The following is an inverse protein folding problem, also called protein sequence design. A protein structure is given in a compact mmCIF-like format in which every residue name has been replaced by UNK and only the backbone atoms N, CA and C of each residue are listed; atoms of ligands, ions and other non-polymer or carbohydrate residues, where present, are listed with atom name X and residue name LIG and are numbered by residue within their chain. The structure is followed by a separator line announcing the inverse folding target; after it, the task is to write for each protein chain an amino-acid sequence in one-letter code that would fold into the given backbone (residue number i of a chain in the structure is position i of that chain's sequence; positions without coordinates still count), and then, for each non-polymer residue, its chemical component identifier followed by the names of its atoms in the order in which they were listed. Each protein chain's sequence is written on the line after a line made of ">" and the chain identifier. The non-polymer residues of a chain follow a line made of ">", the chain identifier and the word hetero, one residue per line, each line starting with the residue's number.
data_IF_616986025013
#
_entry.id   IF_616986025013
#
_cell.length_a   1.000
_cell.length_b   1.000
_cell.length_c   1.000
_cell.angle_alpha   90.00
_cell.angle_beta   90.00
_cell.angle_gamma   90.00
#
_symmetry.space_group_name_H-M   'P 1'
#
loop_
_entity.id
_entity.type
_entity.pdbx_description
1 polymer ?
#
# COMPACT_ATOMS: atom_id res chain seq x y z
N UNK A 1 -10.53 36.01 51.40
CA UNK A 1 -11.23 34.59 50.24
C UNK A 1 -9.63 34.11 49.97
N UNK A 2 -9.96 32.59 49.75
CA UNK A 2 -9.10 31.70 50.11
C UNK A 2 -8.61 31.07 49.00
N UNK A 3 -8.01 31.11 47.77
CA UNK A 3 -7.59 30.13 46.31
C UNK A 3 -7.24 29.11 46.90
N UNK A 4 -7.87 27.82 46.90
CA UNK A 4 -7.78 26.13 47.02
C UNK A 4 -6.90 26.07 45.38
N UNK A 5 -5.07 25.49 45.35
CA UNK A 5 -4.82 24.86 44.47
C UNK A 5 -5.12 23.19 44.52
N UNK A 6 -5.57 22.69 43.67
CA UNK A 6 -5.27 21.42 43.73
C UNK A 6 -3.87 21.10 42.85
N UNK A 7 -3.39 19.66 43.39
CA UNK A 7 -2.10 18.88 43.11
C UNK A 7 -2.25 18.08 42.11
N UNK A 8 -1.57 18.04 40.83
CA UNK A 8 -1.46 17.05 39.87
C UNK A 8 -0.54 15.53 40.63
N UNK A 9 -1.60 14.32 40.84
CA UNK A 9 -0.62 13.49 41.22
C UNK A 9 -1.51 12.22 40.60
N UNK A 10 -0.54 11.96 39.62
CA UNK A 10 -1.04 10.23 38.77
C UNK A 10 -2.29 9.75 39.11
N UNK A 11 -3.07 9.26 38.13
CA UNK A 11 -3.67 8.28 37.71
C UNK A 11 -2.81 7.12 36.63
N UNK A 12 -2.82 6.53 37.75
CA UNK A 12 -2.20 4.95 36.31
C UNK A 12 -3.22 4.27 35.99
N UNK A 13 -3.44 3.80 34.83
CA UNK A 13 -4.48 3.32 34.23
C UNK A 13 -4.95 2.24 34.69
N UNK A 14 -6.09 1.93 35.27
CA UNK A 14 -7.31 1.15 35.65
C UNK A 14 -7.38 0.24 34.08
N UNK A 15 -6.94 -0.89 34.06
CA UNK A 15 -7.58 -1.83 32.48
C UNK A 15 -8.95 -2.90 33.38
N UNK A 16 -9.88 -2.06 33.13
CA UNK A 16 -11.01 -3.04 33.05
C UNK A 16 -11.50 -4.18 32.66
N UNK A 17 -11.05 -5.34 33.56
CA UNK A 17 -11.31 -6.52 32.80
C UNK A 17 -12.65 -6.87 32.97
N UNK A 18 -13.50 -6.62 32.07
CA UNK A 18 -15.17 -6.98 32.23
C UNK A 18 -14.85 -8.61 31.93
N UNK A 19 -14.98 -9.62 32.90
CA UNK A 19 -15.26 -11.05 32.70
C UNK A 19 -17.00 -11.11 32.45
N UNK A 20 -17.40 -11.58 31.16
CA UNK A 20 -18.70 -12.55 30.81
C UNK A 20 -18.30 -13.74 30.40
N UNK A 21 -18.73 -13.98 31.33
CA UNK A 21 -19.41 -15.87 31.57
C UNK A 21 -19.60 -16.41 30.55
N UNK A 22 -19.42 -16.74 29.92
CA UNK A 22 -19.60 -17.38 28.29
C UNK A 22 -18.81 -17.85 27.42
N UNK A 23 -18.43 -19.08 26.65
CA UNK A 23 -17.08 -19.17 26.10
C UNK A 23 -17.00 -18.15 24.70
N UNK A 24 -16.16 -17.82 24.63
CA UNK A 24 -16.16 -16.97 23.45
C UNK A 24 -14.86 -15.77 23.54
N UNK A 25 -13.78 -15.94 23.79
CA UNK A 25 -12.52 -14.83 23.39
C UNK A 25 -12.42 -14.40 22.55
N UNK A 26 -13.42 -13.50 22.57
CA UNK A 26 -13.17 -12.11 21.71
C UNK A 26 -11.64 -11.62 21.60
N UNK A 27 -10.39 -11.88 21.16
CA UNK A 27 -9.42 -11.36 21.26
C UNK A 27 -9.75 -10.07 20.26
N UNK A 28 -10.08 -8.80 21.10
CA UNK A 28 -10.02 -7.31 21.15
C UNK A 28 -8.72 -7.27 20.75
N UNK A 29 -9.01 -7.05 19.24
CA UNK A 29 -7.24 -6.76 18.47
C UNK A 29 -6.83 -5.59 18.91
N UNK A 30 -5.76 -5.19 18.82
CA UNK A 30 -4.84 -3.83 18.63
C UNK A 30 -5.84 -2.83 18.11
N UNK A 31 -6.49 -3.58 16.88
CA UNK A 31 -7.24 -2.40 16.16
C UNK A 31 -8.62 -1.50 16.66
N UNK A 32 -9.15 -2.54 17.90
CA UNK A 32 -10.17 -1.89 18.01
C UNK A 32 -9.76 -1.15 19.91
N UNK A 33 -8.53 -1.26 20.10
CA UNK A 33 -8.66 0.06 20.78
C UNK A 33 -7.41 1.09 20.75
N UNK A 34 -7.43 0.87 19.37
CA UNK A 34 -6.38 2.01 18.35
C UNK A 34 -7.31 3.03 18.37
N UNK A 35 -8.48 2.89 17.76
CA UNK A 35 -9.68 4.07 17.45
C UNK A 35 -9.57 5.04 18.67
N UNK A 36 -9.38 4.69 20.07
CA UNK A 36 -9.80 4.85 21.00
C UNK A 36 -8.55 6.18 22.04
N UNK A 37 -7.34 5.90 21.35
CA UNK A 37 -6.30 6.37 21.86
C UNK A 37 -5.34 7.83 20.98
N UNK A 38 -5.99 9.08 21.70
CA UNK A 38 -4.85 9.73 21.00
C UNK A 38 -3.58 9.72 21.07
N UNK A 39 -3.07 9.83 20.06
CA UNK A 39 -1.44 9.77 20.18
C UNK A 39 -0.95 10.82 21.18
N UNK A 40 -0.16 10.40 22.36
CA UNK A 40 0.47 10.53 22.96
C UNK A 40 1.82 12.21 22.70
N UNK A 41 2.02 11.33 21.22
CA UNK A 41 3.50 11.91 20.72
C UNK A 41 3.30 11.74 19.07
N UNK A 42 3.05 12.34 18.50
CA UNK A 42 3.58 12.27 16.88
C UNK A 42 4.82 12.29 16.47
N UNK A 43 5.29 11.18 15.84
CA UNK A 43 6.84 11.10 15.17
C UNK A 43 6.94 11.62 14.08
N UNK A 44 7.46 13.00 14.04
CA UNK A 44 8.27 13.61 13.03
C UNK A 44 9.34 13.42 12.78
N UNK A 45 9.93 12.97 11.31
CA UNK A 45 11.06 12.43 11.30
C UNK A 45 11.99 13.20 11.62
N UNK A 46 13.15 13.05 12.51
CA UNK A 46 13.80 13.93 13.47
C UNK A 46 15.17 14.22 12.48
N UNK A 47 15.55 13.55 11.69
CA UNK A 47 16.26 13.68 10.95
C UNK A 47 16.26 13.20 9.61
N UNK A 48 17.51 13.81 8.66
CA UNK A 48 17.58 14.14 7.16
C UNK A 48 17.55 12.00 6.70
N UNK A 49 18.70 11.40 7.23
CA UNK A 49 18.36 10.14 7.25
C UNK A 49 18.34 9.52 8.33
N UNK A 50 17.85 8.46 8.07
CA UNK A 50 17.99 7.53 9.43
C UNK A 50 19.03 6.73 9.28
N UNK A 51 19.60 6.58 10.95
CA UNK A 51 21.20 5.48 11.24
C UNK A 51 20.89 4.25 12.29
N UNK A 52 19.85 4.59 12.58
CA UNK A 52 19.47 2.82 12.87
C UNK A 52 18.31 2.32 12.29
N UNK A 53 18.21 0.83 12.71
CA UNK A 53 16.42 0.30 12.11
C UNK A 53 15.29 1.11 12.86
N UNK A 54 15.17 1.42 13.98
CA UNK A 54 13.57 1.69 14.22
C UNK A 54 13.74 3.29 14.00
N UNK A 55 14.95 4.04 13.93
CA UNK A 55 14.41 5.17 13.13
C UNK A 55 14.39 5.21 11.65
N UNK A 56 14.58 4.18 11.05
CA UNK A 56 14.17 4.32 9.23
C UNK A 56 12.45 3.54 9.38
N UNK A 57 12.34 3.07 10.13
CA UNK A 57 10.81 2.72 10.00
C UNK A 57 10.12 4.34 10.51
N UNK A 58 10.68 4.61 11.93
CA UNK A 58 10.09 6.40 11.79
C UNK A 58 10.19 7.24 10.86
N UNK A 59 11.16 7.17 10.10
CA UNK A 59 11.62 8.17 8.53
C UNK A 59 10.86 7.53 7.41
N UNK A 60 10.46 6.97 7.11
CA UNK A 60 9.47 6.03 6.26
C UNK A 60 8.42 5.87 6.84
N UNK A 61 7.67 6.02 8.09
CA UNK A 61 6.53 6.38 8.53
C UNK A 61 5.74 4.55 8.11
N UNK A 62 6.60 3.57 8.21
CA UNK A 62 5.94 2.36 7.74
C UNK A 62 4.05 2.30 8.82
N UNK A 63 4.30 2.85 9.81
CA UNK A 63 3.14 2.20 10.72
C UNK A 63 1.83 2.97 10.32
N UNK A 64 1.83 4.40 9.11
CA UNK A 64 0.71 4.75 8.94
C UNK A 64 0.12 4.14 7.89
N UNK A 65 0.34 3.06 7.17
CA UNK A 65 0.22 1.72 6.72
C UNK A 65 -0.02 0.49 7.21
N UNK A 66 0.69 0.07 7.72
CA UNK A 66 1.25 -1.23 8.33
C UNK A 66 0.93 -1.46 9.94
N UNK A 67 0.84 -2.57 10.46
CA UNK A 67 1.01 -2.82 11.97
C UNK A 67 2.55 -2.82 11.93
N UNK A 68 2.77 -2.46 12.96
CA UNK A 68 4.34 -2.53 13.01
C UNK A 68 4.74 -2.91 14.98
N UNK A 69 4.93 -3.67 15.25
CA UNK A 69 5.42 -4.53 16.51
C UNK A 69 6.40 -3.13 17.16
N UNK A 70 6.10 -2.77 18.44
CA UNK A 70 6.88 -2.11 19.09
C UNK A 70 7.08 -0.49 18.64
N UNK A 71 6.45 -0.82 17.78
CA UNK A 71 5.65 0.60 17.32
C UNK A 71 4.28 1.41 17.51
N UNK A 72 4.10 1.41 18.61
CA UNK A 72 2.64 1.80 19.83
C UNK A 72 2.08 2.71 18.69
N UNK A 73 0.70 3.03 18.39
CA UNK A 73 -0.24 3.47 17.65
C UNK A 73 0.15 5.13 17.40
N UNK A 74 0.98 5.41 18.08
CA UNK A 74 0.76 6.67 18.86
C UNK A 74 1.77 8.02 18.27
N UNK A 75 2.62 7.34 16.51
CA UNK A 75 3.39 7.94 15.96
C UNK A 75 2.90 8.72 14.89
N UNK A 76 0.85 9.17 14.57
CA UNK A 76 0.94 9.59 13.27
C UNK A 76 -1.05 10.37 13.85
N UNK A 77 -1.40 11.67 13.90
CA UNK A 77 -2.81 11.17 13.63
C UNK A 77 -3.39 10.77 12.73
N UNK A 78 -4.78 10.14 13.28
CA UNK A 78 -5.56 9.64 12.47
C UNK A 78 -5.54 9.87 11.09
N UNK A 79 -5.86 11.46 10.85
CA UNK A 79 -5.91 11.48 9.80
C UNK A 79 -5.04 11.51 9.05
N UNK A 80 -3.56 10.89 9.41
CA UNK A 80 -2.40 10.69 8.70
C UNK A 80 -2.23 8.91 8.35
N UNK A 81 -3.20 8.24 8.95
CA UNK A 81 -3.35 6.93 8.96
C UNK A 81 -4.74 6.51 8.09
N UNK A 82 -4.38 6.85 7.37
CA UNK A 82 -5.11 6.28 6.13
C UNK A 82 -5.79 5.02 6.31
N UNK A 83 -4.97 3.74 6.65
CA UNK A 83 -5.37 2.38 6.48
C UNK A 83 -6.07 2.59 8.14
N UNK A 84 -5.91 2.96 9.28
CA UNK A 84 -6.45 3.30 10.25
C UNK A 84 -7.99 3.82 10.21
N UNK A 85 -8.36 4.73 9.64
CA UNK A 85 -9.28 5.19 9.34
C UNK A 85 -10.21 5.09 8.34
N UNK A 86 -9.43 4.06 7.19
CA UNK A 86 -11.01 3.58 6.46
C UNK A 86 -10.94 2.51 7.10
N UNK A 87 -10.40 1.96 8.12
CA UNK A 87 -11.31 0.84 8.71
C UNK A 87 -12.01 0.98 9.78
N UNK A 88 -12.04 2.49 10.51
CA UNK A 88 -12.51 2.78 11.55
C UNK A 88 -13.74 3.57 10.95
N UNK A 89 -14.05 3.75 9.51
CA UNK A 89 -15.19 3.84 8.85
C UNK A 89 -15.76 3.30 8.23
N UNK A 90 -15.46 1.96 8.09
CA UNK A 90 -15.52 0.61 7.30
C UNK A 90 -16.52 0.03 8.36
N UNK A 91 -15.50 -0.01 10.12
CA UNK A 91 -16.56 -0.64 10.48
C UNK A 91 -17.77 0.43 11.55
N UNK A 92 -18.17 1.89 10.95
CA UNK A 92 -18.81 2.80 12.00
C UNK A 92 -18.52 3.26 12.68
N UNK A 93 -17.45 3.26 13.04
CA UNK A 93 -16.71 3.56 14.74
C UNK A 93 -16.30 5.25 14.61
N UNK A 94 -16.41 6.03 13.77
CA UNK A 94 -16.30 7.68 13.60
C UNK A 94 -17.22 8.69 14.10
N UNK A 95 -18.78 7.64 14.28
CA UNK A 95 -19.95 8.48 14.74
C UNK A 95 -19.20 9.61 16.03
N UNK A 96 -18.73 8.90 16.84
CA UNK A 96 -18.65 10.39 18.05
C UNK A 96 -18.00 11.75 17.81
N UNK A 97 -17.18 11.17 16.64
CA UNK A 97 -16.45 12.58 16.16
C UNK A 97 -17.11 13.37 14.52
N UNK A 98 -17.71 12.55 14.19
CA UNK A 98 -17.89 13.39 12.98
C UNK A 98 -19.19 12.59 12.64
N UNK A 99 -20.48 13.53 11.83
CA UNK A 99 -21.58 13.40 11.38
C UNK A 99 -21.80 12.03 11.19
N UNK A 100 -22.47 11.68 11.24
CA UNK A 100 -23.37 10.14 10.74
C UNK A 100 -23.77 10.25 9.42
N UNK A 101 -24.36 11.25 8.88
CA UNK A 101 -24.10 11.00 7.35
C UNK A 101 -22.71 11.45 6.73
N UNK A 102 -22.22 11.91 6.87
CA UNK A 102 -20.71 12.12 6.55
C UNK A 102 -20.32 10.86 6.89
N UNK A 103 -20.01 10.29 7.73
CA UNK A 103 -19.32 9.31 7.78
C UNK A 103 -19.89 7.75 6.84
N UNK A 104 -21.57 7.79 6.95
CA UNK A 104 -22.05 7.12 5.69
C UNK A 104 -22.01 7.51 4.58
N UNK A 105 -22.09 8.77 3.89
CA UNK A 105 -21.48 8.99 2.82
C UNK A 105 -19.87 8.50 2.18
N UNK A 106 -19.22 8.64 3.60
CA UNK A 106 -17.25 7.89 3.00
C UNK A 106 -17.33 6.70 3.15
N UNK A 107 -18.23 5.97 4.03
CA UNK A 107 -18.22 4.42 3.81
C UNK A 107 -18.68 3.62 2.32
N UNK A 108 -19.98 4.63 1.57
CA UNK A 108 -19.33 4.52 -0.02
C UNK A 108 -18.75 4.04 -1.02
N UNK A 109 -18.11 5.03 -0.59
CA UNK A 109 -16.49 5.09 -1.21
C UNK A 109 -15.46 4.96 -1.14
N UNK A 110 -15.35 4.05 0.35
CA UNK A 110 -13.69 3.74 0.62
C UNK A 110 -13.77 1.82 0.33
N UNK A 111 -13.00 1.93 -1.21
CA UNK A 111 -12.79 0.69 -1.84
C UNK A 111 -11.58 0.12 -1.56
N UNK A 112 -10.62 0.67 -1.12
CA UNK A 112 -8.93 1.06 -1.00
C UNK A 112 -8.31 1.22 0.14
N UNK A 113 -7.43 0.62 0.41
CA UNK A 113 -6.50 0.85 2.09
C UNK A 113 -7.09 0.46 3.23
N UNK A 114 -8.31 -0.21 3.10
CA UNK A 114 -8.76 -1.07 4.14
C UNK A 114 -8.06 -1.97 4.82
N UNK A 115 -6.75 -2.05 4.30
CA UNK A 115 -6.21 -3.47 5.25
C UNK A 115 -4.78 -2.88 4.34
N UNK A 116 -4.02 -3.65 5.08
CA UNK A 116 -2.21 -3.95 4.63
C UNK A 116 -1.70 -5.19 5.16
N UNK A 117 -0.77 -5.38 4.89
CA UNK A 117 0.08 -6.44 5.33
C UNK A 117 0.37 -6.18 6.29
N UNK A 118 -0.14 -7.41 7.78
CA UNK A 118 1.01 -6.98 9.11
C UNK A 118 2.59 -7.38 8.72
N UNK A 119 3.07 -6.83 9.28
CA UNK A 119 4.63 -7.01 9.38
C UNK A 119 5.25 -7.30 10.33
N UNK A 120 4.60 -8.14 12.02
CA UNK A 120 5.04 -8.85 12.87
C UNK A 120 5.62 -10.27 12.53
N UNK A 121 5.11 -10.98 11.29
CA UNK A 121 5.61 -12.45 10.68
C UNK A 121 6.38 -12.01 9.62
N UNK A 122 6.67 -10.85 9.10
CA UNK A 122 7.88 -10.93 7.95
C UNK A 122 9.03 -11.97 7.51
N UNK A 123 9.45 -11.60 9.21
CA UNK A 123 10.58 -12.12 9.02
C UNK A 123 11.05 -14.25 8.97
N UNK A 124 9.18 -14.72 8.70
CA UNK A 124 8.91 -15.68 8.78
C UNK A 124 8.41 -16.45 7.23
N UNK A 125 8.18 -15.60 6.28
CA UNK A 125 7.60 -15.32 4.68
C UNK A 125 8.28 -14.21 3.58
N UNK A 126 9.52 -14.18 4.24
CA UNK A 126 9.95 -13.65 3.22
C UNK A 126 11.77 -13.45 3.49
N UNK A 127 12.61 -13.71 2.44
CA UNK A 127 14.17 -13.40 2.63
C UNK A 127 14.89 -12.32 2.75
N UNK A 128 15.29 -12.18 3.34
CA UNK A 128 16.60 -10.80 3.51
C UNK A 128 16.72 -10.28 1.84
N UNK A 129 17.38 -11.17 1.22
CA UNK A 129 17.67 -10.46 -0.50
C UNK A 129 16.63 -9.90 -1.02
N UNK A 130 15.66 -10.64 -0.51
CA UNK A 130 14.51 -10.53 -1.62
C UNK A 130 13.52 -9.14 -0.96
N UNK A 131 13.70 -8.72 0.27
CA UNK A 131 12.66 -7.51 0.82
C UNK A 131 13.70 -6.39 0.67
N UNK A 132 15.01 -6.37 0.91
CA UNK A 132 15.88 -4.97 0.78
C UNK A 132 15.77 -4.71 -0.96
N UNK A 133 15.94 -6.05 -2.10
CA UNK A 133 15.87 -5.25 -3.21
C UNK A 133 14.08 -4.69 -3.59
N UNK A 134 13.34 -5.41 -3.11
CA UNK A 134 11.79 -5.51 -2.94
C UNK A 134 11.82 -3.51 -2.47
N UNK A 135 11.69 -3.63 -1.39
CA UNK A 135 11.69 -2.01 -0.78
C UNK A 135 12.76 -0.81 -1.69
N UNK A 136 13.62 -1.12 -2.38
CA UNK A 136 13.63 -0.07 -3.74
C UNK A 136 13.16 0.10 -4.90
N UNK A 137 12.80 -1.34 -5.12
CA UNK A 137 11.52 -1.62 -6.97
C UNK A 137 10.82 -2.11 -6.08
N UNK A 138 9.75 -1.66 -5.67
CA UNK A 138 8.53 -2.16 -5.03
C UNK A 138 7.38 -2.89 -6.39
N UNK A 139 7.40 -4.37 -6.26
CA UNK A 139 6.22 -4.47 -7.58
C UNK A 139 5.43 -5.10 -6.44
N UNK A 140 4.15 -5.66 -7.68
CA UNK A 140 3.00 -6.58 -7.68
C UNK A 140 2.71 -7.62 -6.67
N UNK A 141 2.82 -7.83 -5.36
CA UNK A 141 2.88 -9.24 -4.80
C UNK A 141 1.03 -9.69 -4.96
N UNK A 142 0.35 -8.90 -5.00
CA UNK A 142 -1.06 -9.01 -4.69
C UNK A 142 -1.95 -8.10 -6.05
N UNK A 143 -2.00 -9.28 -7.25
CA UNK A 143 -2.28 -8.46 -8.31
C UNK A 143 -3.91 -8.22 -8.03
N UNK A 144 -5.27 -8.10 -7.04
CA UNK A 144 -6.51 -8.25 -7.34
C UNK A 144 -6.70 -7.14 -5.54
N UNK A 145 -5.38 -6.87 -5.13
CA UNK A 145 -5.70 -5.90 -3.89
C UNK A 145 -6.15 -4.84 -3.88
N UNK A 146 -5.55 -4.53 -5.65
CA UNK A 146 -5.66 -3.08 -5.96
C UNK A 146 -4.73 -1.74 -5.30
N UNK A 147 -4.66 -2.21 -3.83
CA UNK A 147 -3.39 -1.00 -4.02
C UNK A 147 -1.87 -1.42 -3.34
N UNK A 148 -0.88 -1.40 -3.58
CA UNK A 148 0.55 -1.94 -3.61
C UNK A 148 1.38 -1.12 -2.86
N UNK A 149 2.77 -1.31 -2.47
CA UNK A 149 3.20 -0.67 -1.89
C UNK A 149 3.96 0.60 -2.54
N UNK A 150 3.91 1.70 -2.24
CA UNK A 150 3.96 2.63 -2.88
C UNK A 150 5.81 2.65 -3.26
N UNK A 151 6.10 2.96 -4.23
CA UNK A 151 7.42 3.50 -4.37
C UNK A 151 8.48 4.72 -3.92
N UNK A 152 9.10 4.42 -2.68
CA UNK A 152 9.25 5.19 -1.91
C UNK A 152 11.09 5.93 -1.82
N UNK A 153 11.70 6.93 -1.37
CA UNK A 153 13.15 6.84 -1.49
C UNK A 153 13.90 6.35 -0.43
N UNK A 154 13.65 4.65 -0.57
CA UNK A 154 14.21 4.27 0.26
C UNK A 154 15.62 3.67 -0.31
N UNK A 155 16.93 4.01 -0.22
CA UNK A 155 18.24 3.59 -0.68
C UNK A 155 18.77 1.78 0.11
N UNK A 156 19.91 1.73 -0.79
CA UNK A 156 20.35 0.31 0.09
C UNK A 156 20.30 -0.06 1.46
N UNK A 157 21.54 1.52 1.82
CA UNK A 157 21.22 0.90 3.54
C UNK A 157 19.89 1.03 3.88
N UNK A 158 18.93 2.08 4.07
CA UNK A 158 17.99 2.13 4.80
C UNK A 158 16.96 0.71 4.53
N UNK A 159 16.96 0.48 3.42
CA UNK A 159 16.38 -1.21 3.23
C UNK A 159 16.97 -2.68 4.11
N UNK A 160 18.26 -2.41 4.53
CA UNK A 160 18.96 -3.24 5.26
C UNK A 160 18.25 -2.75 6.96
N UNK A 161 18.38 -1.77 6.96
CA UNK A 161 17.92 -1.02 8.47
C UNK A 161 16.59 -1.55 8.83
N UNK A 162 15.78 -1.14 7.34
CA UNK A 162 14.18 -1.77 7.62
C UNK A 162 13.91 -3.21 7.96
N UNK A 163 14.73 -4.10 7.28
CA UNK A 163 15.21 -5.88 7.18
C UNK A 163 15.21 -5.98 8.43
N UNK A 164 16.28 -5.60 9.17
CA UNK A 164 16.98 -5.59 10.74
C UNK A 164 15.84 -5.52 11.63
N UNK A 165 14.83 -4.51 11.41
CA UNK A 165 14.15 -3.97 12.33
C UNK A 165 12.98 -4.85 12.51
N UNK A 166 12.52 -5.88 11.47
CA UNK A 166 11.99 -6.41 11.00
C UNK A 166 12.29 -7.90 11.36
N UNK A 167 13.38 -8.12 11.49
CA UNK A 167 14.35 -9.55 12.30
C UNK A 167 14.47 -10.28 11.02
N UNK A 168 14.60 -9.62 9.70
CA UNK A 168 14.54 -10.61 8.72
C UNK A 168 15.79 -10.94 8.25
N UNK A 169 16.33 -12.11 8.83
CA UNK A 169 17.86 -12.53 8.42
C UNK A 169 17.62 -13.63 7.64
N UNK A 170 16.50 -14.36 6.97
CA UNK A 170 16.71 -15.44 6.29
C UNK A 170 17.32 -15.74 4.98
N UNK A 171 18.06 -16.39 4.62
CA UNK A 171 18.42 -16.36 3.37
C UNK A 171 17.99 -17.94 2.39
N UNK A 172 18.29 -17.74 1.25
CA UNK A 172 18.68 -19.16 0.39
C UNK A 172 19.42 -20.07 0.71
N UNK A 173 18.88 -21.39 1.20
CA UNK A 173 19.87 -22.10 1.94
C UNK A 173 20.36 -22.74 0.42
N UNK A 174 22.02 -23.73 0.67
CA UNK A 174 22.22 -24.55 -0.59
C UNK A 174 21.45 -26.05 -0.98
N UNK A 175 20.70 -25.74 -0.05
CA UNK A 175 19.40 -27.18 -0.77
C UNK A 175 18.40 -27.40 -1.81
N UNK A 176 19.58 -28.08 -2.30
CA UNK A 176 17.88 -28.73 -3.90
C UNK A 176 16.74 -28.74 -3.29
N UNK A 177 16.02 -28.26 -4.34
CA UNK A 177 14.30 -28.68 -4.36
C UNK A 177 14.13 -30.22 -3.91
N UNK A 178 13.72 -30.66 -3.40
CA UNK A 178 13.14 -32.36 -3.55
C UNK A 178 11.48 -32.55 -3.85
N UNK A 179 10.96 -33.47 -4.40
CA UNK A 179 9.41 -33.35 -4.93
C UNK A 179 9.64 -33.49 -5.80
N UNK A 180 8.82 -34.03 -6.51
CA UNK A 180 7.98 -34.57 -7.76
C UNK A 180 7.36 -33.43 -8.29
N UNK A 181 7.51 -32.37 -9.50
CA UNK A 181 6.84 -31.11 -9.89
C UNK A 181 5.74 -31.44 -10.75
N UNK A 182 5.28 -32.97 -11.28
CA UNK A 182 3.76 -33.33 -11.77
C UNK A 182 3.02 -33.73 -10.48
N UNK A 183 3.90 -34.50 -9.65
CA UNK A 183 2.90 -34.79 -8.73
C UNK A 183 2.52 -33.11 -8.19
N UNK A 184 3.72 -32.58 -7.48
CA UNK A 184 3.16 -30.88 -7.23
C UNK A 184 2.22 -30.52 -7.90
N UNK A 185 2.46 -30.24 -8.94
CA UNK A 185 0.85 -30.12 -10.39
C UNK A 185 -0.43 -30.48 -10.27
N UNK A 186 -0.09 -32.01 -9.65
CA UNK A 186 -1.79 -32.21 -9.62
C UNK A 186 -2.37 -31.80 -8.49
N UNK A 187 -1.54 -31.72 -7.31
CA UNK A 187 -2.09 -31.49 -6.05
C UNK A 187 -2.52 -30.15 -6.34
N UNK A 188 -1.96 -29.23 -6.64
CA UNK A 188 -2.02 -27.38 -6.87
C UNK A 188 -3.46 -27.95 -7.81
N UNK A 189 -3.37 -28.64 -8.88
CA UNK A 189 -5.22 -28.44 -9.18
C UNK A 189 -6.20 -28.92 -8.26
N UNK A 190 -5.71 -29.91 -7.93
CA UNK A 190 -6.87 -31.34 -6.77
C UNK A 190 -7.31 -29.94 -5.69
N UNK A 191 -6.33 -29.48 -5.16
CA UNK A 191 -6.68 -28.85 -4.37
C UNK A 191 -7.48 -27.10 -4.58
N UNK A 192 -7.32 -26.82 -5.98
CA UNK A 192 -8.06 -25.64 -6.31
C UNK A 192 -7.22 -24.30 -6.30
N UNK A 193 -6.07 -24.76 -6.46
CA UNK A 193 -5.04 -23.58 -5.92
C UNK A 193 -5.35 -22.04 -6.59
N UNK A 194 -5.49 -22.63 -7.62
CA UNK A 194 -5.50 -21.20 -8.89
C UNK A 194 -6.97 -20.62 -9.04
N UNK A 195 -7.88 -21.14 -7.97
CA UNK A 195 -9.10 -20.58 -7.68
C UNK A 195 -8.88 -19.14 -6.80
N UNK A 196 -7.66 -18.70 -6.44
CA UNK A 196 -7.61 -18.10 -5.48
C UNK A 196 -6.22 -17.50 -5.97
N UNK A 197 -4.85 -17.99 -6.34
CA UNK A 197 -3.38 -17.72 -6.94
C UNK A 197 -3.60 -17.72 -8.13
N UNK A 198 -2.80 -16.28 -8.47
CA UNK A 198 -2.62 -16.16 -9.95
C UNK A 198 -0.79 -16.88 -10.03
N UNK A 199 -0.45 -17.69 -11.13
CA UNK A 199 1.40 -18.27 -11.26
C UNK A 199 1.31 -17.24 -12.40
N UNK A 200 1.94 -16.08 -12.59
CA UNK A 200 2.50 -15.49 -13.57
C UNK A 200 1.75 -14.88 -14.94
N UNK A 201 0.29 -15.42 -14.42
CA UNK A 201 -0.54 -15.60 -16.16
C UNK A 201 -1.74 -14.47 -15.56
N UNK A 202 -1.34 -13.32 -14.09
CA UNK A 202 -2.19 -11.95 -14.36
C UNK A 202 -1.83 -11.04 -15.09
N UNK A 203 -3.05 -10.62 -15.99
CA UNK A 203 -1.98 -9.38 -16.80
C UNK A 203 -2.12 -8.15 -15.88
N UNK A 204 -1.00 -8.01 -15.66
CA UNK A 204 -0.30 -6.85 -15.01
C UNK A 204 -0.91 -5.67 -15.26
N UNK A 205 -0.52 -5.34 -16.65
CA UNK A 205 -0.45 -3.90 -17.75
C UNK A 205 -1.99 -3.66 -17.77
N UNK A 206 -2.86 -4.85 -17.72
CA UNK A 206 -4.30 -4.22 -17.68
C UNK A 206 -5.07 -3.66 -16.78
N UNK A 207 -3.87 -3.64 -15.15
CA UNK A 207 -4.10 -2.97 -13.73
C UNK A 207 -5.16 -1.51 -13.79
N UNK A 208 -5.98 -1.06 -13.85
CA UNK A 208 -6.59 0.05 -13.96
C UNK A 208 -7.03 0.27 -12.42
N UNK A 209 -7.53 1.45 -11.98
CA UNK A 209 -8.06 2.16 -11.10
C UNK A 209 -8.98 2.25 -11.18
N UNK A 210 -9.98 1.22 -9.95
CA UNK A 210 -11.56 1.65 -10.17
C UNK A 210 -11.69 0.20 -10.71
N UNK A 211 -11.28 -1.03 -11.28
CA UNK A 211 -10.87 -2.03 -12.22
C UNK A 211 -11.99 -3.11 -11.24
N UNK A 212 -13.06 -3.98 -12.28
CA UNK A 212 -14.11 -4.42 -10.67
C UNK A 212 -13.25 -6.25 -10.42
N UNK A 213 -12.03 -6.26 -10.78
CA UNK A 213 -11.57 -7.55 -10.23
C UNK A 213 -11.53 -6.64 -9.10
N UNK A 214 -11.27 -5.70 -8.29
CA UNK A 214 -10.92 -5.40 -7.24
C UNK A 214 -11.99 -5.86 -6.28
N UNK A 215 -13.24 -6.19 -6.58
CA UNK A 215 -14.51 -6.54 -5.80
C UNK A 215 -13.84 -7.78 -5.30
N UNK A 216 -12.96 -8.71 -6.12
CA UNK A 216 -13.13 -10.05 -5.59
C UNK A 216 -13.20 -10.76 -4.16
N UNK A 217 -13.56 -12.25 -4.13
CA UNK A 217 -14.03 -12.50 -2.36
C UNK A 217 -12.66 -11.97 -1.91
N UNK A 218 -12.65 -11.71 -0.42
CA UNK A 218 -11.72 -11.43 0.45
C UNK A 218 -10.48 -12.78 0.26
N UNK A 219 -10.29 -14.31 -0.13
CA UNK A 219 -9.34 -14.60 -0.09
C UNK A 219 -8.92 -14.42 -1.37
N UNK A 220 -9.25 -14.15 -2.23
CA UNK A 220 -8.68 -14.00 -3.64
C UNK A 220 -8.22 -13.36 -3.72
N UNK A 221 -8.48 -11.89 -3.59
CA UNK A 221 -7.75 -10.49 -3.37
C UNK A 221 -6.49 -10.55 -2.58
N UNK A 222 -6.65 -11.20 -1.54
CA UNK A 222 -5.33 -11.64 0.18
C UNK A 222 -3.90 -12.58 -0.96
N UNK A 223 -4.85 -13.03 -1.81
CA UNK A 223 -3.56 -14.51 -2.46
C UNK A 223 -2.68 -13.81 -3.16
N UNK A 224 -1.12 -14.59 -2.80
CA UNK A 224 -0.18 -13.56 -3.62
C UNK A 224 0.22 -14.53 -4.89
N UNK A 225 0.06 -14.14 -5.83
CA UNK A 225 1.38 -13.92 -7.15
C UNK A 225 1.90 -15.14 -7.02
N UNK A 226 1.78 -16.22 -7.48
CA UNK A 226 2.99 -17.35 -6.71
C UNK A 226 4.13 -17.74 -7.93
N UNK A 227 4.13 -16.74 -8.84
CA UNK A 227 5.36 -16.02 -9.69
C UNK A 227 6.43 -15.67 -9.10
N UNK A 228 6.61 -14.95 -8.17
CA UNK A 228 7.66 -14.79 -7.32
C UNK A 228 8.08 -15.38 -6.10
N UNK A 229 7.71 -16.67 -6.03
CA UNK A 229 7.64 -17.48 -4.30
C UNK A 229 8.90 -18.04 -4.16
N UNK A 230 9.52 -18.32 -5.57
CA UNK A 230 10.82 -18.47 -5.30
C UNK A 230 11.90 -18.09 -4.98
N UNK A 231 11.48 -16.84 -5.41
CA UNK A 231 12.69 -15.24 -5.24
C UNK A 231 12.12 -14.84 -3.63
N UNK A 232 11.00 -14.80 -3.46
CA UNK A 232 10.05 -14.16 -2.32
C UNK A 232 10.95 -14.98 -0.95
N UNK A 233 10.44 -16.22 -0.95
CA UNK A 233 10.38 -17.34 0.33
C UNK A 233 11.45 -18.39 0.02
N UNK A 234 12.66 -18.48 0.91
CA UNK A 234 13.43 -19.82 1.01
C UNK A 234 12.50 -21.07 1.51
N UNK A 235 13.68 -22.20 0.91
CA UNK A 235 12.87 -23.93 1.09
C UNK A 235 11.98 -23.45 2.17
N UNK A 236 12.59 -23.12 3.75
CA UNK A 236 12.29 -23.68 4.61
C UNK A 236 10.94 -23.08 5.15
N UNK A 237 10.64 -21.45 4.50
CA UNK A 237 9.71 -20.73 4.79
C UNK A 237 8.77 -21.50 4.30
N UNK A 238 8.97 -21.54 2.79
CA UNK A 238 7.39 -22.07 1.81
C UNK A 238 7.02 -23.49 2.68
N UNK A 239 7.68 -24.35 2.96
CA UNK A 239 7.25 -25.61 3.69
C UNK A 239 6.74 -25.55 4.58
N UNK A 240 7.21 -24.73 5.54
CA UNK A 240 6.41 -23.69 6.78
C UNK A 240 5.09 -23.48 6.90
N UNK A 241 5.27 -22.77 5.47
CA UNK A 241 3.40 -22.01 4.95
C UNK A 241 2.93 -23.29 4.79
N UNK A 242 3.18 -23.67 3.85
CA UNK A 242 2.84 -25.13 3.10
C UNK A 242 1.89 -25.99 4.42
N UNK A 243 2.56 -26.50 5.54
CA UNK A 243 2.35 -26.93 6.44
C UNK A 243 1.18 -26.81 7.32
N UNK A 244 1.33 -25.25 7.91
CA UNK A 244 0.48 -24.58 8.78
C UNK A 244 0.30 -23.13 8.80
N UNK A 245 -0.24 -22.32 7.41
CA UNK A 245 0.09 -21.08 7.01
C UNK A 245 -0.64 -20.28 8.41
N UNK A 246 -1.25 -20.69 9.27
CA UNK A 246 -2.32 -20.22 10.40
C UNK A 246 -1.37 -19.77 11.61
N UNK A 247 -0.01 -20.57 11.72
CA UNK A 247 1.02 -20.74 12.85
C UNK A 247 2.05 -19.55 12.74
N UNK A 248 2.12 -19.21 10.98
CA UNK A 248 2.59 -17.89 10.73
C UNK A 248 2.12 -16.82 10.47
N UNK A 249 0.65 -17.11 9.87
CA UNK A 249 -0.07 -15.61 9.95
C UNK A 249 -1.28 -15.63 10.51
N UNK A 250 -2.11 -15.75 11.66
CA UNK A 250 -3.15 -16.01 12.28
C UNK A 250 -4.07 -15.81 11.36
N UNK A 251 -4.51 -13.97 10.80
CA UNK A 251 -5.36 -14.05 10.07
C UNK A 251 -5.05 -14.40 8.71
N UNK A 252 -4.20 -15.09 8.17
CA UNK A 252 -4.43 -15.92 6.82
C UNK A 252 -5.63 -16.52 6.42
N UNK A 253 -6.06 -16.38 5.02
CA UNK A 253 -7.30 -17.19 4.22
C UNK A 253 -7.04 -18.13 3.55
N UNK A 254 -5.83 -18.46 3.76
CA UNK A 254 -5.29 -20.22 3.05
C UNK A 254 -5.72 -20.93 3.44
N UNK A 255 -6.29 -21.63 3.39
CA UNK A 255 -6.94 -23.37 4.31
C UNK A 255 -5.35 -23.59 4.62
N UNK A 256 -5.65 -24.36 5.99
CA UNK A 256 -4.76 -25.35 6.12
C UNK A 256 -5.09 -26.92 5.31
N UNK A 257 -4.06 -26.74 4.67
CA UNK A 257 -4.07 -28.58 4.22
C UNK A 257 -3.44 -29.83 4.79
N UNK A 258 -4.03 -31.01 4.86
CA UNK A 258 -3.75 -32.07 5.61
C UNK A 258 -2.35 -32.78 4.56
N UNK A 259 -1.46 -32.03 4.50
CA UNK A 259 -0.28 -32.45 3.60
C UNK A 259 0.22 -33.61 4.37
N UNK A 260 0.59 -35.01 3.29
CA UNK A 260 1.63 -35.37 4.03
C UNK A 260 3.20 -34.88 3.61
N UNK A 261 4.30 -35.42 4.57
CA UNK A 261 5.77 -34.46 4.22
C UNK A 261 5.92 -34.69 2.66
N UNK A 262 5.96 -35.60 2.02
CA UNK A 262 5.83 -35.62 0.70
C UNK A 262 4.94 -34.98 -0.74
N UNK A 263 3.75 -34.49 0.12
CA UNK A 263 3.14 -33.61 -0.86
C UNK A 263 3.04 -32.16 -0.45
N UNK A 264 4.28 -32.00 0.64
CA UNK A 264 4.47 -30.88 0.89
C UNK A 264 5.90 -30.53 0.01
N UNK A 265 6.64 -31.15 -0.04
CA UNK A 265 8.10 -31.46 -1.00
C UNK A 265 7.58 -31.31 -2.70
N UNK A 266 6.87 -32.16 -2.79
CA UNK A 266 6.22 -32.00 -4.29
C UNK A 266 5.71 -30.52 -4.90
N UNK A 267 5.33 -29.85 -3.75
CA UNK A 267 4.10 -28.98 -3.91
C UNK A 267 5.30 -27.83 -3.91
N UNK A 268 5.91 -27.91 -2.74
CA UNK A 268 7.33 -27.04 -2.65
C UNK A 268 8.45 -26.93 -4.45
N UNK A 269 8.47 -28.08 -4.98
CA UNK A 269 9.18 -28.45 -5.99
C UNK A 269 8.40 -28.00 -7.22
N UNK A 270 7.15 -27.76 -7.56
CA UNK A 270 6.21 -27.26 -8.65
C UNK A 270 6.63 -25.72 -8.41
N UNK A 271 5.88 -25.44 -7.30
CA UNK A 271 5.56 -23.95 -6.72
C UNK A 271 6.53 -23.06 -7.24
N UNK A 272 8.48 -23.89 -7.08
CA UNK A 272 9.74 -23.09 -7.52
C UNK A 272 10.07 -23.70 -8.58
N UNK A 273 8.95 -24.53 -9.27
CA UNK A 273 9.95 -24.35 -10.92
C UNK A 273 10.10 -23.48 -11.63
N UNK A 274 10.91 -23.29 -12.18
CA UNK A 274 10.97 -22.07 -13.10
C UNK A 274 9.46 -21.75 -14.12
N UNK A 275 9.17 -20.51 -14.11
CA UNK A 275 7.28 -20.52 -15.15
C UNK A 275 8.12 -20.24 -16.50
N UNK A 276 8.02 -20.12 -17.43
CA UNK A 276 7.91 -20.17 -18.80
C UNK A 276 8.56 -18.94 -18.75
N UNK A 277 9.19 -18.43 -19.29
CA UNK A 277 9.76 -16.83 -19.81
C UNK A 277 8.71 -16.49 -21.06
N UNK A 278 7.20 -15.76 -20.78
CA UNK A 278 6.31 -15.34 -21.57
C UNK A 278 7.14 -13.88 -22.11
N UNK A 279 7.78 -14.10 -23.41
CA UNK A 279 8.20 -12.82 -23.42
C UNK A 279 6.93 -11.91 -24.16
N UNK A 280 7.18 -10.45 -23.19
CA UNK A 280 6.05 -9.47 -23.20
C UNK A 280 6.19 -9.31 -25.07
N UNK A 281 5.02 -9.32 -25.56
CA UNK A 281 4.97 -8.72 -27.13
C UNK A 281 5.21 -7.01 -27.11
N UNK A 282 6.50 -6.56 -27.51
CA UNK A 282 6.62 -5.29 -27.75
C UNK A 282 5.00 -4.36 -27.68
N UNK A 283 4.35 -4.14 -27.13
CA UNK A 283 3.12 -2.84 -27.11
C UNK A 283 3.61 -1.20 -27.68
N UNK A 284 3.18 -0.52 -28.56
CA UNK A 284 3.51 0.53 -28.57
C UNK A 284 2.58 1.21 -27.21
N UNK A 285 3.59 2.21 -26.44
CA UNK A 285 3.22 3.04 -25.78
C UNK A 285 2.07 3.59 -25.60
N UNK A 286 0.98 3.67 -24.86
CA UNK A 286 -0.19 4.79 -24.61
C UNK A 286 0.00 6.05 -25.18
N UNK A 287 -0.40 6.79 -26.03
CA UNK A 287 -0.42 8.31 -26.25
C UNK A 287 -1.51 8.71 -26.03
N UNK A 288 -2.19 10.22 -25.35
CA UNK A 288 -3.05 10.50 -24.72
C UNK A 288 -3.50 11.22 -26.05
N UNK A 289 -5.13 11.12 -26.46
CA UNK A 289 -5.48 11.75 -27.17
C UNK A 289 -6.54 13.10 -26.72
N UNK A 290 -6.45 13.91 -27.63
CA UNK A 290 -7.00 15.53 -27.74
C UNK A 290 -8.61 14.80 -28.11
N UNK A 291 -9.20 15.30 -27.14
CA UNK A 291 -10.97 15.02 -27.27
C UNK A 291 -11.38 16.10 -28.34
N UNK A 292 -12.38 16.08 -29.46
CA UNK A 292 -13.24 16.91 -29.94
C UNK A 292 -13.85 17.90 -29.08
N UNK A 293 -14.47 17.76 -27.79
CA UNK A 293 -15.23 18.32 -26.96
C UNK A 293 -14.36 19.21 -26.30
N UNK A 294 -15.31 20.39 -25.33
CA UNK A 294 -14.64 21.00 -24.37
C UNK A 294 -14.76 20.06 -23.12
N UNK A 295 -13.39 20.16 -22.98
CA UNK A 295 -13.51 19.86 -20.90
C UNK A 295 -13.13 20.56 -20.07
N UNK A 296 -13.76 20.60 -18.77
CA UNK A 296 -14.18 22.08 -18.00
C UNK A 296 -13.42 21.26 -16.76
N UNK A 297 -12.91 22.24 -15.87
CA UNK A 297 -11.94 22.11 -14.44
C UNK A 297 -13.15 20.45 -13.47
N UNK A 298 -14.25 20.88 -13.17
CA UNK A 298 -15.02 20.17 -12.63
C UNK A 298 -15.18 18.81 -12.95
N UNK A 299 -15.34 18.82 -14.29
CA UNK A 299 -15.21 16.93 -14.74
C UNK A 299 -13.90 16.47 -14.15
N UNK A 300 -12.47 17.09 -14.30
CA UNK A 300 -11.32 16.90 -14.34
C UNK A 300 -11.03 16.44 -12.40
N UNK A 301 -11.51 17.78 -11.57
CA UNK A 301 -11.68 16.91 -10.79
C UNK A 301 -12.56 16.21 -9.95
N UNK A 302 -13.74 15.88 -10.50
CA UNK A 302 -14.44 14.83 -10.15
C UNK A 302 -13.46 13.11 -10.19
N UNK A 303 -12.68 13.34 -11.91
CA UNK A 303 -12.54 11.84 -11.96
C UNK A 303 -11.05 11.70 -12.00
N UNK A 304 -9.81 12.62 -11.26
CA UNK A 304 -9.02 12.69 -10.69
C UNK A 304 -8.54 13.21 -9.14
N UNK A 305 -8.95 14.24 -8.85
CA UNK A 305 -8.89 14.47 -7.58
C UNK A 305 -9.94 13.80 -6.43
N UNK A 306 -10.86 13.73 -6.86
CA UNK A 306 -11.90 13.75 -6.17
C UNK A 306 -12.06 12.02 -5.30
N UNK A 307 -11.87 11.16 -6.52
CA UNK A 307 -11.42 9.43 -6.08
C UNK A 307 -10.62 9.00 -5.48
N UNK A 308 -8.91 10.09 -5.83
CA UNK A 308 -8.18 8.90 -6.16
C UNK A 308 -6.94 10.02 -4.89
N UNK A 309 -6.69 11.46 -5.43
CA UNK A 309 -5.64 12.52 -5.13
C UNK A 309 -5.91 13.23 -3.80
N UNK A 310 -6.95 14.04 -3.83
CA UNK A 310 -7.86 14.64 -3.02
C UNK A 310 -7.93 14.29 -1.33
N UNK A 311 -7.10 13.68 -0.86
CA UNK A 311 -7.12 12.66 0.50
C UNK A 311 -5.28 12.92 0.82
N UNK A 312 -4.77 12.85 -0.03
CA UNK A 312 -3.03 12.77 0.35
C UNK A 312 -2.48 14.66 -0.35
N UNK A 313 -3.35 15.00 -1.02
CA UNK A 313 -2.93 16.62 -1.56
C UNK A 313 -3.70 17.25 -1.82
N UNK A 314 -4.05 17.87 -0.08
CA UNK A 314 -5.25 18.85 -0.38
C UNK A 314 -4.43 20.14 0.65
N UNK A 315 -5.51 21.24 0.23
CA UNK A 315 -5.12 22.39 1.35
C UNK A 315 -5.20 22.62 3.21
N UNK A 316 -4.60 23.16 3.53
CA UNK A 316 -4.76 23.14 5.19
C UNK A 316 -6.35 23.70 5.41
N UNK A 317 -7.21 23.87 4.88
CA UNK A 317 -8.38 23.89 5.23
C UNK A 317 -9.64 22.82 4.83
N UNK A 318 -8.95 21.90 4.63
CA UNK A 318 -10.14 20.75 4.67
C UNK A 318 -9.71 19.39 5.61
N UNK A 319 -10.62 18.64 6.07
CA UNK A 319 -10.28 17.91 6.99
C UNK A 319 -9.43 16.89 6.16
N UNK A 320 -8.16 16.32 6.17
CA UNK A 320 -7.31 14.91 5.47
C UNK A 320 -5.88 15.55 6.19
N UNK A 321 -5.12 14.40 5.74
CA UNK A 321 -3.94 14.79 6.31
C UNK A 321 -3.20 15.33 4.69
N UNK A 322 -2.30 16.45 4.91
CA UNK A 322 -1.77 17.16 3.93
C UNK A 322 -1.09 15.99 2.74
N UNK A 323 -0.40 15.33 3.76
CA UNK A 323 0.48 14.43 2.87
C UNK A 323 1.59 13.83 2.19
N UNK A 324 2.13 12.97 1.71
CA UNK A 324 3.37 13.23 0.95
C UNK A 324 3.22 13.76 -0.68
N UNK A 325 3.50 14.88 -0.79
CA UNK A 325 3.82 15.75 -1.67
C UNK A 325 3.08 16.78 -1.14
N UNK A 326 2.57 17.48 -0.28
CA UNK A 326 2.18 18.45 -0.08
C UNK A 326 3.32 19.20 1.37
N UNK A 327 2.95 18.84 2.21
CA UNK A 327 3.89 18.45 3.59
C UNK A 327 5.30 17.84 3.80
N UNK A 328 5.03 17.27 2.73
CA UNK A 328 6.30 15.55 2.82
C UNK A 328 5.14 14.29 3.80
N UNK A 329 6.38 13.03 4.01
CA UNK A 329 6.54 12.09 4.66
C UNK A 329 6.68 10.83 3.82
N UNK A 330 6.57 9.53 4.35
CA UNK A 330 7.16 8.46 3.62
C UNK A 330 8.43 8.76 3.29
N UNK A 331 9.47 9.51 4.13
CA UNK A 331 10.91 9.93 2.91
C UNK A 331 10.85 10.63 2.06
N UNK A 332 9.60 11.69 1.89
CA UNK A 332 8.94 12.74 0.88
C UNK A 332 9.48 13.76 1.68
N UNK A 333 10.18 14.85 0.81
CA UNK A 333 10.09 15.86 1.25
C UNK A 333 8.61 17.06 0.62
N UNK A 334 8.43 17.68 0.97
CA UNK A 334 6.88 18.29 1.33
C UNK A 334 6.96 19.12 -0.33
N UNK A 335 6.26 18.99 -1.46
CA UNK A 335 6.11 19.52 -2.73
C UNK A 335 5.25 20.87 -2.72
N UNK A 336 4.51 20.92 -1.43
CA UNK A 336 3.19 21.90 -1.89
C UNK A 336 2.43 21.67 -2.98
N UNK A 337 1.71 20.35 -3.16
CA UNK A 337 0.84 19.81 -4.26
C UNK A 337 -0.07 20.20 -3.47
N UNK A 338 -1.51 21.13 -4.17
CA UNK A 338 -2.38 21.07 -3.62
C UNK A 338 -3.59 20.87 -5.02
N UNK A 339 -4.21 19.25 -5.29
CA UNK A 339 -4.89 19.42 -6.16
C UNK A 339 -6.47 19.28 -5.44
N UNK A 340 -6.96 19.92 -4.64
CA UNK A 340 -8.32 20.11 -4.28
C UNK A 340 -8.95 21.21 -4.87
N UNK A 341 -8.14 22.03 -5.86
CA UNK A 341 -8.34 23.23 -6.49
C UNK A 341 -7.56 23.77 -8.02
N UNK A 342 -8.67 24.38 -8.51
CA UNK A 342 -7.99 24.79 -10.19
C UNK A 342 -6.49 25.52 -9.84
N UNK A 343 -6.53 26.17 -9.25
CA UNK A 343 -4.89 27.06 -9.05
C UNK A 343 -4.04 26.44 -7.92
N UNK A 344 -4.67 25.49 -7.79
CA UNK A 344 -3.57 24.65 -6.91
C UNK A 344 -2.69 23.18 -8.13
N UNK A 345 -3.42 23.14 -9.16
CA UNK A 345 -3.13 22.41 -10.15
C UNK A 345 -2.58 23.19 -10.92
N UNK A 346 -3.16 24.75 -11.65
CA UNK A 346 -2.31 25.28 -12.26
C UNK A 346 -0.75 25.64 -11.31
N UNK A 347 -0.70 25.92 -10.14
CA UNK A 347 0.39 26.50 -9.60
C UNK A 347 1.38 24.97 -9.70
N UNK A 348 0.53 24.00 -9.46
CA UNK A 348 1.69 22.74 -9.27
C UNK A 348 2.67 22.54 -7.97
N UNK A 349 3.94 22.02 -8.23
CA UNK A 349 4.67 21.40 -7.02
C UNK A 349 6.04 22.49 -7.25
N UNK A 350 5.98 22.62 -5.95
CA UNK A 350 7.16 23.59 -5.51
C UNK A 350 8.39 22.41 -5.19
N UNK A 351 9.99 23.06 -6.35
CA UNK A 351 11.07 22.11 -6.34
C UNK A 351 11.59 23.36 -6.62
N UNK A 352 13.35 23.58 -5.98
CA UNK A 352 14.83 24.26 -5.46
C UNK A 352 13.42 25.76 -5.57
N UNK A 353 12.70 26.08 -4.78
CA UNK A 353 12.28 27.02 -4.36
C UNK A 353 11.39 27.77 -5.45
N UNK A 354 11.12 26.90 -6.39
CA UNK A 354 10.52 27.69 -7.62
C UNK A 354 8.96 26.57 -7.92
N UNK A 355 8.01 27.36 -8.14
CA UNK A 355 6.69 26.73 -8.42
C UNK A 355 6.54 26.24 -10.07
N UNK A 356 6.21 24.86 -10.56
CA UNK A 356 6.35 24.28 -11.26
C UNK A 356 5.24 23.21 -11.64
N UNK A 357 4.59 24.60 -12.72
CA UNK A 357 3.32 23.75 -12.83
C UNK A 357 2.34 22.29 -13.37
N UNK A 358 1.48 21.68 -13.05
CA UNK A 358 1.34 20.64 -13.46
C UNK A 358 0.81 20.51 -15.11
N UNK A 359 0.22 21.71 -15.93
CA UNK A 359 -0.21 21.35 -16.98
C UNK A 359 1.14 22.17 -17.75
N UNK A 360 2.17 22.54 -17.22
CA UNK A 360 3.50 22.92 -17.55
C UNK A 360 3.86 22.18 -18.89
N UNK A 361 4.57 22.22 -20.22
CA UNK A 361 5.46 21.25 -20.84
C UNK A 361 6.21 20.62 -20.72
N UNK A 362 6.86 19.66 -20.31
CA UNK A 362 8.26 18.72 -20.40
C UNK A 362 9.08 19.15 -21.43
N UNK A 363 10.20 18.89 -21.73
CA UNK A 363 10.96 19.09 -22.66
C UNK A 363 10.88 18.74 -23.77
N UNK A 364 10.14 17.18 -24.04
CA UNK A 364 9.51 16.53 -25.37
C UNK A 364 8.18 17.20 -25.24
N UNK A 365 7.59 18.06 -24.74
CA UNK A 365 6.07 18.70 -25.28
C UNK A 365 5.29 18.34 -23.82
N UNK A 366 5.42 16.86 -23.49
CA UNK A 366 4.50 16.49 -22.60
C UNK A 366 3.97 16.92 -21.44
N UNK A 367 2.56 17.44 -20.98
CA UNK A 367 2.52 17.84 -19.81
C UNK A 367 2.70 17.45 -18.49
N UNK A 368 3.41 17.70 -17.65
CA UNK A 368 3.63 17.26 -15.89
C UNK A 368 3.27 16.21 -15.63
N UNK A 369 1.99 16.85 -15.44
CA UNK A 369 0.85 15.91 -15.13
C UNK A 369 0.83 14.39 -15.87
N UNK A 370 0.54 14.65 -17.12
CA UNK A 370 0.10 13.64 -18.31
C UNK A 370 1.41 12.71 -18.06
N UNK A 371 2.87 13.01 -17.89
CA UNK A 371 3.93 12.59 -18.16
C UNK A 371 3.71 11.73 -16.69
N UNK A 372 3.60 12.22 -15.66
CA UNK A 372 3.56 11.53 -14.35
C UNK A 372 2.44 10.53 -14.50
N UNK A 373 0.95 10.13 -14.51
CA UNK A 373 0.31 9.63 -15.26
C UNK A 373 0.57 8.03 -15.91
N UNK A 374 1.00 8.98 -17.22
CA UNK A 374 1.73 7.95 -18.02
C UNK A 374 3.10 7.10 -17.23
N UNK A 375 4.00 7.55 -16.75
CA UNK A 375 4.82 6.96 -16.12
C UNK A 375 4.56 5.93 -14.87
N UNK A 376 3.35 6.11 -14.47
CA UNK A 376 2.73 4.89 -13.51
C UNK A 376 2.31 3.93 -14.32
N UNK A 377 1.80 4.17 -15.48
CA UNK A 377 1.32 2.73 -15.92
C UNK A 377 2.70 1.98 -16.78
N UNK A 378 3.72 2.76 -17.20
CA UNK A 378 5.37 2.09 -17.21
C UNK A 378 5.75 1.54 -16.08
N UNK A 379 5.37 1.83 -15.05
CA UNK A 379 6.07 1.02 -13.72
C UNK A 379 5.34 0.03 -13.57
N UNK A 380 3.94 -0.82 -14.46
CA UNK A 380 3.52 -1.91 -13.78
C UNK A 380 4.10 -3.16 -15.55
N UNK A 381 4.91 -2.06 -16.39
CA UNK A 381 5.60 -2.76 -16.96
C UNK A 381 7.17 -3.10 -17.05
N UNK A 382 7.59 -2.66 -15.61
CA UNK A 382 8.60 -3.08 -15.08
C UNK A 382 9.50 -1.47 -15.79
N UNK A 383 8.55 -0.67 -16.22
CA UNK A 383 9.79 0.48 -16.58
C UNK A 383 9.56 1.90 -15.70
N UNK A 384 10.42 1.88 -14.68
CA UNK A 384 11.04 2.35 -13.73
C UNK A 384 11.31 4.09 -13.82
N UNK A 385 10.48 4.98 -14.46
CA UNK A 385 11.38 6.31 -14.27
C UNK A 385 11.42 7.12 -13.30
N UNK A 386 13.30 7.56 -13.02
CA UNK A 386 13.23 7.95 -11.42
C UNK A 386 12.80 9.46 -11.75
N UNK A 387 12.08 10.25 -12.07
CA UNK A 387 11.66 11.40 -11.78
C UNK A 387 10.42 11.18 -11.25
N UNK A 388 9.20 10.06 -11.23
CA UNK A 388 8.23 9.61 -10.80
C UNK A 388 7.95 8.43 -9.50
N UNK A 389 8.16 9.13 -8.65
CA UNK A 389 7.71 7.95 -7.43
C UNK A 389 6.78 8.41 -6.56
N UNK A 390 6.27 7.10 -6.13
CA UNK A 390 4.87 6.88 -4.91
C UNK A 390 3.49 7.55 -5.64
N UNK A 391 3.35 7.65 -7.06
CA UNK A 391 2.25 7.93 -7.67
C UNK A 391 1.13 7.14 -8.06
N UNK A 392 -0.17 6.89 -7.97
CA UNK A 392 -0.83 7.38 -6.31
C UNK A 392 -0.59 6.55 -5.08
N UNK A 393 0.28 6.66 -4.78
CA UNK A 393 0.48 5.72 -3.42
C UNK A 393 0.44 3.92 -3.27
N UNK A 394 1.03 3.73 -4.86
CA UNK A 394 1.12 2.26 -5.21
C UNK A 394 -0.43 1.71 -5.33
N UNK A 395 -1.69 2.96 -5.78
CA UNK A 395 -2.57 2.42 -6.59
C UNK A 395 -2.19 2.13 -8.25
N UNK A 396 -3.47 1.18 -8.54
CA UNK A 396 -3.07 1.16 -10.30
C UNK A 396 -3.15 2.49 -11.38
N UNK A 397 -2.79 2.65 -11.97
CA UNK A 397 -2.70 3.68 -13.31
C UNK A 397 -4.61 3.90 -13.33
N UNK A 398 -4.40 5.33 -13.35
CA UNK A 398 -6.07 5.77 -14.05
C UNK A 398 -6.18 5.20 -15.45
N UNK A 399 -7.78 5.07 -16.06
CA UNK A 399 -7.99 4.38 -16.99
C UNK A 399 -7.26 5.59 -18.23
N UNK A 400 -7.08 4.78 -19.23
CA UNK A 400 -6.60 5.81 -20.54
C UNK A 400 -7.78 7.07 -20.63
N UNK A 401 -9.01 6.98 -21.04
CA UNK A 401 -10.07 7.45 -21.06
C UNK A 401 -9.73 8.97 -19.91
N UNK A 402 -9.54 8.57 -18.98
CA UNK A 402 -9.28 9.54 -17.76
C UNK A 402 -8.14 10.15 -17.99
N UNK A 403 -7.12 10.03 -18.68
CA UNK A 403 -5.64 9.99 -19.11
C UNK A 403 -6.15 11.48 -20.09
N UNK A 404 -6.64 11.19 -21.27
CA UNK A 404 -7.29 11.80 -22.35
C UNK A 404 -7.77 13.08 -21.88
N UNK A 405 -9.14 13.03 -20.82
CA UNK A 405 -9.58 13.58 -20.51
C UNK A 405 -8.62 14.94 -19.81
N UNK A 406 -7.90 14.54 -18.88
CA UNK A 406 -6.73 15.52 -18.45
C UNK A 406 -5.64 15.91 -19.11
N UNK A 407 -5.52 15.41 -20.57
CA UNK A 407 -4.25 15.68 -21.08
C UNK A 407 -5.03 16.94 -22.40
N UNK A 408 -6.53 16.33 -23.03
CA UNK A 408 -7.34 17.71 -23.66
C UNK A 408 -7.77 18.93 -22.79
N UNK A 409 -7.93 18.66 -21.10
CA UNK A 409 -8.29 19.88 -20.35
C UNK A 409 -6.79 20.71 -20.21
N UNK A 410 -5.62 20.23 -20.21
CA UNK A 410 -4.59 21.12 -20.56
C UNK A 410 -4.35 21.69 -22.15
N UNK A 411 -4.29 20.80 -22.84
CA UNK A 411 -3.82 21.24 -24.02
C UNK A 411 -5.03 22.41 -24.45
N UNK A 412 -6.40 22.34 -23.50
CA UNK A 412 -7.50 23.61 -23.65
C UNK A 412 -6.87 25.12 -23.07
N UNK A 413 -5.93 25.32 -22.35
CA UNK A 413 -5.90 26.50 -21.83
C UNK A 413 -6.34 25.84 -20.00
N UNK A 414 -6.99 24.54 -19.78
CA UNK A 414 -6.84 24.46 -18.59
C UNK A 414 -8.22 24.84 -18.56
N UNK A 415 -9.37 25.34 -18.94
CA UNK A 415 -10.65 26.13 -18.63
C UNK A 415 -11.37 25.79 -17.36
N UNK A 416 -11.83 26.20 -16.94
CA UNK A 416 -12.36 26.17 -15.64
C UNK A 416 -14.42 25.28 -15.20
#
# INVERSE_FOLDING_TARGET
>A
MAVRSFPFASLAGLALVGAVAGGGYVFIRDADVLALRLPTRVLAPTKPSPATPREAVEHFQCNRCHVVPGLEPVSARLSENCVTCHQAIAAGRLDLWYKQAEVARWKRHITHLVRTPDLGSLNQRVKREWLVSWLQAPHVVRPLYGATMPRMKVGPKDAELLADYFAVTEQESAEPTRGDVEAGRALYAEHACASCHYRGDFPLESLRYGAPEFNSPSARRRAPDLRHVRDRMSLAQLRSWLTDPHRILLDTEMPTFAFTPKQVEDLTAFLRAPLPQVAAAPRPRYQPKRLEREVHYPEVAQKLSRHLCFHCHSDLRRPGDQGPGNTGGFGYDGASLDLATRAGFLRGVRRDGQFRGLPDQMEDGTPRLVAALLARQGELDGHFQPGVLGMPLGLPPIPEEEIDLVFTWIEQGAPE
#
